data_IF_538935496667
#
_entry.id   IF_538935496667
#
_cell.length_a   1.000
_cell.length_b   1.000
_cell.length_c   1.000
_cell.angle_alpha   90.00
_cell.angle_beta   90.00
_cell.angle_gamma   90.00
#
_symmetry.space_group_name_H-M   'P 1'
#
loop_
_entity.id
_entity.type
_entity.pdbx_description
1 polymer ?
#
# COMPACT_ATOMS: atom_id res chain seq x y z
N UNK A 1 11.89 -15.29 20.74
CA UNK A 1 11.08 -16.19 20.22
C UNK A 1 10.27 -17.02 20.13
N UNK A 2 9.19 -17.39 19.95
CA UNK A 2 7.97 -18.41 19.74
C UNK A 2 7.78 -19.57 19.06
N UNK A 3 7.74 -20.52 18.80
CA UNK A 3 7.43 -21.96 18.04
C UNK A 3 5.83 -21.70 17.65
N UNK A 4 5.57 -22.10 16.55
CA UNK A 4 3.96 -22.50 16.30
C UNK A 4 4.50 -23.24 15.27
N UNK A 5 3.34 -23.67 15.07
CA UNK A 5 2.57 -24.82 13.70
C UNK A 5 2.07 -24.26 12.19
N UNK A 6 3.82 -23.80 11.31
CA UNK A 6 3.53 -23.65 10.38
C UNK A 6 2.86 -24.14 9.63
N UNK A 7 2.11 -25.42 9.53
CA UNK A 7 1.25 -26.12 8.62
C UNK A 7 -0.24 -25.69 8.69
N UNK A 8 -0.58 -25.17 9.83
CA UNK A 8 -1.85 -24.39 9.66
C UNK A 8 -1.79 -22.66 8.92
N UNK A 9 -0.57 -22.52 8.26
CA UNK A 9 -0.46 -21.08 7.59
C UNK A 9 -0.05 -21.51 6.22
N UNK A 10 0.31 -22.67 5.62
CA UNK A 10 0.66 -23.29 4.54
C UNK A 10 1.80 -22.89 4.18
N UNK A 11 3.04 -22.41 5.47
CA UNK A 11 4.55 -22.45 5.86
C UNK A 11 5.13 -23.40 6.28
N UNK A 12 4.98 -24.96 6.47
CA UNK A 12 5.33 -26.04 6.51
C UNK A 12 4.53 -27.15 6.34
N UNK A 13 5.35 -28.06 5.84
CA UNK A 13 4.40 -29.51 5.81
C UNK A 13 4.77 -30.04 7.39
N UNK A 14 3.33 -30.97 7.21
CA UNK A 14 2.12 -31.64 8.26
C UNK A 14 3.44 -32.57 8.85
N UNK A 15 4.45 -33.41 8.31
CA UNK A 15 5.41 -34.18 8.61
C UNK A 15 6.77 -33.28 9.91
N UNK A 16 6.67 -31.92 9.40
CA UNK A 16 7.96 -30.96 9.90
C UNK A 16 7.52 -29.21 10.22
N UNK A 17 5.94 -29.21 10.82
CA UNK A 17 5.42 -28.21 10.87
C UNK A 17 5.81 -26.63 11.29
N UNK A 18 7.01 -27.26 12.63
CA UNK A 18 7.47 -26.00 13.58
C UNK A 18 8.26 -25.13 12.33
N UNK A 19 7.84 -24.13 12.52
CA UNK A 19 7.92 -22.57 12.13
C UNK A 19 8.52 -21.43 13.46
N UNK A 20 9.47 -20.69 13.47
CA UNK A 20 9.49 -19.64 14.81
C UNK A 20 9.08 -18.16 14.25
N UNK A 21 8.26 -17.46 14.99
CA UNK A 21 7.60 -15.99 15.29
C UNK A 21 9.28 -15.60 15.81
N UNK A 22 9.88 -14.39 15.29
CA UNK A 22 10.57 -13.59 15.62
C UNK A 22 9.71 -11.94 16.06
N UNK A 23 9.34 -11.61 17.35
CA UNK A 23 9.18 -10.57 17.40
C UNK A 23 9.80 -8.95 16.90
N UNK A 24 9.22 -8.04 16.26
CA UNK A 24 10.04 -6.88 15.22
C UNK A 24 9.12 -5.79 15.77
N UNK A 25 7.72 -5.49 15.62
CA UNK A 25 7.28 -4.37 16.09
C UNK A 25 6.30 -4.26 17.33
N UNK A 26 5.78 -3.70 18.04
CA UNK A 26 4.90 -3.71 19.05
C UNK A 26 4.14 -2.35 18.41
N UNK A 27 2.47 -2.52 18.55
CA UNK A 27 1.48 -1.65 18.63
C UNK A 27 0.71 -1.59 20.06
N UNK A 28 0.43 -0.83 20.96
CA UNK A 28 -0.57 -0.70 21.88
C UNK A 28 -2.30 -1.49 21.01
N UNK A 29 -2.61 -2.34 21.29
CA UNK A 29 -4.22 -2.75 20.98
C UNK A 29 -5.05 -2.35 22.00
N UNK A 30 -5.84 -1.15 21.05
CA UNK A 30 -6.67 0.07 21.54
C UNK A 30 -8.25 -0.78 22.34
N UNK A 31 -8.35 -1.99 21.62
CA UNK A 31 -9.45 -2.42 21.78
C UNK A 31 -9.62 -3.60 23.39
N UNK A 32 -8.17 -2.80 23.74
CA UNK A 32 -8.24 -3.89 25.11
C UNK A 32 -7.19 -3.25 25.72
N UNK A 33 -7.34 -3.24 27.60
CA UNK A 33 -6.47 -2.63 28.32
C UNK A 33 -5.04 -3.79 28.41
N UNK A 34 -4.00 -3.03 28.54
CA UNK A 34 -2.96 -3.34 28.57
C UNK A 34 -2.83 -4.31 27.91
N UNK A 35 -3.26 -4.41 26.23
CA UNK A 35 -3.04 -4.76 25.32
C UNK A 35 -1.97 -4.47 24.16
N UNK A 36 -1.53 -5.83 23.24
CA UNK A 36 -0.57 -4.97 22.37
C UNK A 36 -0.65 -5.62 21.23
N UNK A 37 -0.80 -5.73 20.13
CA UNK A 37 -0.43 -6.47 18.54
C UNK A 37 1.69 -6.38 18.77
N UNK A 38 1.64 -7.47 18.19
CA UNK A 38 3.49 -7.85 17.87
C UNK A 38 3.19 -8.38 16.57
N UNK A 39 3.63 -7.45 15.71
CA UNK A 39 4.31 -7.92 14.44
C UNK A 39 5.83 -8.51 14.25
N UNK A 40 5.65 -9.85 14.45
CA UNK A 40 6.70 -10.88 14.14
C UNK A 40 6.88 -11.25 12.60
N UNK A 41 8.34 -11.86 12.38
CA UNK A 41 8.69 -12.32 11.41
C UNK A 41 8.77 -13.61 11.72
N UNK A 42 8.37 -14.26 10.30
CA UNK A 42 8.37 -16.07 10.47
C UNK A 42 9.81 -16.23 10.14
N UNK A 43 10.53 -16.65 11.12
CA UNK A 43 12.09 -18.15 10.55
C UNK A 43 11.73 -19.69 10.32
N UNK A 44 12.66 -20.18 9.69
CA UNK A 44 12.68 -21.47 9.85
C UNK A 44 12.88 -21.68 10.89
N UNK A 45 13.47 -23.37 11.27
CA UNK A 45 13.69 -23.55 12.33
C UNK A 45 15.07 -23.47 12.87
N UNK A 46 15.88 -23.39 11.59
CA UNK A 46 17.23 -23.03 11.79
C UNK A 46 17.87 -21.59 12.94
N UNK A 47 16.75 -20.91 12.44
CA UNK A 47 16.58 -19.29 12.89
C UNK A 47 16.93 -18.20 11.39
N UNK A 48 16.92 -19.09 10.28
CA UNK A 48 16.97 -18.22 8.65
C UNK A 48 15.36 -17.40 8.23
N UNK A 49 15.52 -16.77 7.70
CA UNK A 49 14.45 -16.21 7.30
C UNK A 49 13.69 -17.11 6.23
N UNK A 50 12.17 -17.64 7.32
CA UNK A 50 11.64 -18.39 6.42
C UNK A 50 11.10 -17.66 4.54
N UNK A 51 10.85 -18.24 3.19
CA UNK A 51 10.72 -17.78 1.95
C UNK A 51 9.61 -16.69 2.02
N UNK A 52 8.56 -17.28 3.32
CA UNK A 52 7.54 -15.95 3.13
C UNK A 52 7.53 -14.74 3.73
N UNK A 53 8.49 -14.77 4.41
CA UNK A 53 9.42 -13.58 5.17
C UNK A 53 9.34 -12.33 4.22
N UNK A 54 8.23 -11.80 3.53
CA UNK A 54 9.31 -10.49 2.94
C UNK A 54 9.55 -9.42 3.69
N UNK A 55 9.52 -9.03 4.41
CA UNK A 55 9.74 -8.32 5.56
C UNK A 55 11.06 -8.25 5.45
N UNK A 56 11.87 -9.45 5.96
CA UNK A 56 13.41 -9.85 5.44
C UNK A 56 14.41 -9.48 4.42
N UNK A 57 13.25 -9.31 3.45
CA UNK A 57 14.16 -8.92 1.86
C UNK A 57 14.10 -7.31 2.02
N UNK A 58 13.49 -6.67 2.53
CA UNK A 58 14.15 -4.93 2.81
C UNK A 58 15.22 -5.12 3.41
N UNK A 59 16.94 -4.22 2.72
CA UNK A 59 17.71 -4.05 3.29
C UNK A 59 17.99 -2.89 4.27
N UNK A 60 19.30 -2.54 4.71
CA UNK A 60 18.96 -1.76 6.11
C UNK A 60 18.74 -0.37 5.02
N UNK A 61 17.71 0.24 5.88
CA UNK A 61 17.75 1.57 5.83
C UNK A 61 18.19 2.91 5.84
N UNK A 62 18.26 3.28 4.62
CA UNK A 62 19.43 4.30 4.10
C UNK A 62 18.45 5.70 4.00
N UNK A 63 17.87 5.99 5.11
CA UNK A 63 17.35 7.21 5.27
C UNK A 63 15.83 7.17 4.68
N UNK A 64 15.44 6.32 4.10
CA UNK A 64 14.10 6.01 3.17
C UNK A 64 12.77 6.47 3.77
N UNK A 65 12.28 7.57 3.59
CA UNK A 65 10.96 7.65 4.10
C UNK A 65 9.85 7.41 2.69
N UNK A 66 8.65 6.26 3.72
CA UNK A 66 7.79 6.07 2.50
C UNK A 66 6.76 6.60 3.11
N UNK A 67 5.61 6.59 2.22
CA UNK A 67 4.24 6.91 2.15
C UNK A 67 3.55 5.67 1.80
N UNK A 68 2.91 5.45 1.63
CA UNK A 68 1.51 4.56 1.11
C UNK A 68 0.63 4.63 1.08
N UNK A 69 -0.53 4.69 -0.13
CA UNK A 69 -1.60 4.99 -0.15
C UNK A 69 -2.47 3.60 -0.34
N UNK A 70 -3.22 3.06 0.43
CA UNK A 70 -3.99 1.99 0.61
C UNK A 70 -5.86 2.39 0.37
N UNK A 71 -5.37 1.80 -1.07
CA UNK A 71 -7.20 1.90 -1.69
C UNK A 71 -8.00 0.49 -1.36
N UNK A 72 -9.28 0.57 -0.98
CA UNK A 72 -10.01 -0.34 -0.45
C UNK A 72 -11.64 -0.10 -0.89
N UNK A 73 -12.64 -1.20 -0.93
CA UNK A 73 -14.17 -0.85 -1.13
C UNK A 73 -14.33 -1.38 0.21
N UNK A 74 -15.11 -0.86 0.53
CA UNK A 74 -16.48 -1.45 1.85
C UNK A 74 -17.77 -2.22 1.42
N UNK A 75 -17.64 -3.31 1.59
CA UNK A 75 -18.91 -4.13 0.54
C UNK A 75 -19.63 -4.83 1.89
N UNK A 76 -21.00 -5.19 1.52
CA UNK A 76 -22.00 -5.94 2.34
C UNK A 76 -22.67 -6.87 1.45
N UNK A 77 -22.71 -8.20 1.36
CA UNK A 77 -23.13 -9.12 0.34
C UNK A 77 -22.51 -9.28 -1.08
N UNK A 78 -21.74 -8.24 -0.49
CA UNK A 78 -20.52 -8.57 -2.24
C UNK A 78 -20.75 -7.24 -2.61
N UNK A 79 -21.25 -6.31 -2.31
CA UNK A 79 -21.69 -5.00 -2.75
C UNK A 79 -20.82 -3.98 -2.30
N UNK A 80 -20.65 -3.04 -3.32
CA UNK A 80 -20.26 -1.23 -2.11
C UNK A 80 -20.91 -0.85 -1.48
N UNK A 81 -20.70 -0.15 -0.42
CA UNK A 81 -21.68 0.34 0.97
C UNK A 81 -21.68 1.84 -0.22
N UNK A 82 -23.17 2.01 0.04
CA UNK A 82 -23.38 3.56 -0.79
C UNK A 82 -23.71 3.43 -2.15
N UNK A 83 -23.80 1.76 -2.71
CA UNK A 83 -24.34 1.50 -3.99
C UNK A 83 -25.73 1.56 -4.10
N UNK A 84 -26.73 2.00 -5.01
CA UNK A 84 -27.83 1.33 -5.02
C UNK A 84 -28.39 0.05 -4.42
N UNK A 85 -29.45 -0.11 -3.89
CA UNK A 85 -29.82 -1.49 -2.86
C UNK A 85 -30.37 -3.24 -4.32
N UNK A 86 -30.99 -2.49 -5.39
CA UNK A 86 -31.24 -3.02 -6.61
C UNK A 86 -30.02 -3.83 -7.04
N UNK A 87 -30.12 -4.70 -7.42
CA UNK A 87 -28.69 -5.42 -7.45
C UNK A 87 -28.70 -5.25 -9.42
N UNK A 88 -29.43 -4.67 -9.70
CA UNK A 88 -29.56 -4.53 -11.71
C UNK A 88 -29.43 -2.98 -11.35
N UNK A 89 -29.05 -2.42 -10.67
CA UNK A 89 -28.79 -0.96 -10.65
C UNK A 89 -26.96 -0.72 -10.54
N UNK A 90 -26.50 -0.28 -11.41
CA UNK A 90 -25.19 0.34 -10.67
C UNK A 90 -24.84 2.13 -10.89
N UNK A 91 -24.23 2.86 -9.93
CA UNK A 91 -23.77 4.50 -10.18
C UNK A 91 -23.11 4.29 -11.57
N UNK A 92 -22.94 5.81 -11.51
CA UNK A 92 -22.24 5.95 -12.84
C UNK A 92 -20.68 5.20 -12.21
N UNK A 93 -19.78 5.37 -13.01
CA UNK A 93 -18.54 4.98 -12.74
C UNK A 93 -17.57 5.96 -12.04
N UNK A 94 -18.14 7.47 -12.16
CA UNK A 94 -17.54 8.22 -11.84
C UNK A 94 -18.01 9.62 -11.60
N UNK A 95 -18.36 10.55 -10.41
CA UNK A 95 -19.59 11.66 -10.07
C UNK A 95 -18.77 12.33 -8.73
N UNK A 96 -19.18 12.76 -8.00
CA UNK A 96 -18.89 13.78 -7.47
C UNK A 96 -18.25 12.98 -5.52
N UNK A 97 -18.46 11.66 -5.96
CA UNK A 97 -17.95 11.13 -4.95
C UNK A 97 -16.47 11.05 -4.26
N UNK A 98 -15.29 11.49 -5.11
CA UNK A 98 -14.14 11.62 -4.08
C UNK A 98 -14.10 12.89 -3.47
N UNK A 99 -15.20 13.65 -3.38
CA UNK A 99 -15.15 14.12 -2.01
C UNK A 99 -15.22 14.02 -0.52
N UNK A 100 -16.06 12.62 -1.06
CA UNK A 100 -16.64 11.90 0.47
C UNK A 100 -17.41 12.48 1.82
N UNK A 101 -18.50 13.39 0.72
CA UNK A 101 -19.26 13.86 1.71
C UNK A 101 -20.64 13.85 1.19
N UNK A 102 -21.52 13.43 1.96
CA UNK A 102 -22.81 13.34 1.84
C UNK A 102 -23.06 12.21 1.82
N UNK A 103 -24.91 11.77 2.67
CA UNK A 103 -25.07 10.61 2.64
C UNK A 103 -25.47 9.53 1.26
N UNK A 104 -25.44 10.24 0.36
CA UNK A 104 -25.87 10.21 -0.92
C UNK A 104 -24.57 9.33 -1.61
N UNK A 105 -23.31 9.97 -1.29
CA UNK A 105 -22.16 9.40 -2.05
C UNK A 105 -21.37 8.53 -1.10
N UNK A 106 -21.39 8.36 0.19
CA UNK A 106 -20.73 7.52 1.08
C UNK A 106 -21.43 6.39 1.72
N UNK A 107 -22.78 6.17 1.73
CA UNK A 107 -23.76 5.83 2.60
C UNK A 107 -23.77 6.20 4.34
N UNK A 108 -24.38 5.25 4.80
CA UNK A 108 -24.24 5.51 6.55
C UNK A 108 -23.70 4.83 7.25
N UNK A 109 -23.05 3.67 7.14
CA UNK A 109 -21.79 3.17 7.69
C UNK A 109 -20.65 3.50 7.41
N UNK A 110 -20.34 3.51 6.14
CA UNK A 110 -19.09 3.47 5.69
C UNK A 110 -17.98 4.82 6.54
N UNK A 111 -18.81 5.81 6.58
CA UNK A 111 -18.10 7.30 6.94
C UNK A 111 -17.66 6.87 8.49
N UNK A 112 -18.70 6.18 9.01
CA UNK A 112 -18.09 6.06 10.58
C UNK A 112 -17.03 4.71 10.63
N UNK A 113 -17.16 3.63 9.49
CA UNK A 113 -15.98 2.81 9.64
C UNK A 113 -14.72 3.34 9.83
N UNK A 114 -14.81 4.35 8.39
CA UNK A 114 -13.58 4.49 8.02
C UNK A 114 -12.78 5.93 8.87
N UNK A 115 -13.66 6.50 9.97
CA UNK A 115 -13.34 7.29 10.92
C UNK A 115 -13.01 6.64 12.15
N UNK A 116 -13.63 6.04 12.77
CA UNK A 116 -13.23 4.94 13.88
C UNK A 116 -11.67 4.17 13.68
N UNK A 117 -11.88 3.68 12.08
CA UNK A 117 -10.30 3.25 11.48
C UNK A 117 -9.52 4.14 11.62
N UNK A 118 -9.46 5.57 11.43
CA UNK A 118 -8.11 6.39 11.58
C UNK A 118 -7.83 6.90 13.15
N UNK A 119 -9.60 6.97 13.95
CA UNK A 119 -8.77 6.82 15.82
C UNK A 119 -8.17 5.87 16.15
N UNK A 120 -8.68 4.86 15.83
CA UNK A 120 -8.10 3.29 16.50
C UNK A 120 -6.43 3.25 15.99
N UNK A 121 -6.19 3.64 14.57
CA UNK A 121 -5.22 3.57 13.84
C UNK A 121 -4.04 4.63 14.80
N UNK A 122 -4.59 5.80 15.02
CA UNK A 122 -3.58 6.67 15.75
C UNK A 122 -3.37 6.54 17.28
N UNK A 123 -4.31 6.14 18.17
CA UNK A 123 -4.17 5.53 19.33
C UNK A 123 -3.45 4.44 19.12
N UNK A 124 -3.58 3.51 18.41
CA UNK A 124 -2.33 2.40 18.18
C UNK A 124 -0.71 2.67 17.90
N UNK A 125 -0.53 4.51 17.85
CA UNK A 125 0.87 4.97 17.36
C UNK A 125 1.01 4.46 15.70
N UNK A 126 0.36 4.20 14.98
CA UNK A 126 0.23 4.21 13.51
C UNK A 126 0.20 5.61 12.58
N UNK A 127 1.42 6.07 12.51
CA UNK A 127 1.72 7.22 11.61
C UNK A 127 0.31 7.53 10.33
N UNK A 128 -0.89 7.66 10.87
CA UNK A 128 -1.85 7.37 9.67
C UNK A 128 -2.14 9.11 9.32
N UNK A 129 -1.81 9.54 7.95
CA UNK A 129 -1.79 11.04 7.55
C UNK A 129 -2.98 11.49 6.83
N UNK A 130 -4.25 10.13 6.64
CA UNK A 130 -5.19 10.66 6.08
C UNK A 130 -5.91 9.84 5.90
N UNK A 131 -7.47 10.32 5.36
CA UNK A 131 -8.80 9.06 4.67
C UNK A 131 -8.96 10.08 3.42
N UNK A 132 -9.34 9.23 2.81
CA UNK A 132 -10.57 10.59 1.23
C UNK A 132 -11.39 9.09 1.08
N UNK A 133 -12.65 9.56 0.17
CA UNK A 133 -12.67 8.77 -0.72
C UNK A 133 -12.47 8.54 -1.83
N UNK A 134 -12.25 7.43 -2.67
CA UNK A 134 -12.39 7.71 -4.06
C UNK A 134 -12.89 7.61 -5.05
N UNK A 135 -12.32 7.74 -6.55
CA UNK A 135 -13.28 8.02 -7.86
C UNK A 135 -14.40 6.99 -7.81
N UNK A 136 -14.24 5.88 -7.73
CA UNK A 136 -15.44 5.18 -7.75
C UNK A 136 -16.36 4.96 -6.04
N UNK A 137 -17.49 4.96 -6.44
CA UNK A 137 -18.38 5.05 -5.16
C UNK A 137 -18.64 3.67 -4.41
N UNK A 138 -18.14 4.27 -2.75
CA UNK A 138 -17.84 3.08 -2.60
C UNK A 138 -16.33 3.23 -1.88
N UNK A 139 -15.33 3.38 -2.63
CA UNK A 139 -13.97 2.86 -2.89
C UNK A 139 -13.39 4.21 -1.96
N UNK A 140 -12.67 3.90 -0.48
CA UNK A 140 -11.76 4.46 0.05
C UNK A 140 -10.76 4.01 -0.09
N UNK A 141 -9.41 5.32 0.88
CA UNK A 141 -8.18 5.33 0.42
C UNK A 141 -7.87 5.76 2.40
N UNK A 142 -6.86 5.09 2.43
CA UNK A 142 -5.82 5.71 3.73
C UNK A 142 -4.52 5.61 4.04
N UNK A 143 -3.46 6.70 4.13
CA UNK A 143 -2.29 6.85 3.90
C UNK A 143 -1.90 6.77 5.34
N UNK A 144 -0.29 6.00 5.10
CA UNK A 144 0.52 5.52 6.17
C UNK A 144 1.77 6.40 6.08
N UNK A 145 2.48 7.08 6.48
CA UNK A 145 3.52 7.15 6.06
C UNK A 145 4.82 6.65 7.37
N UNK A 146 5.69 6.55 6.94
CA UNK A 146 7.15 5.88 7.87
C UNK A 146 8.67 6.55 7.47
N UNK A 147 9.15 6.61 8.60
CA UNK A 147 10.76 7.03 8.34
C UNK A 147 10.91 5.79 8.71
N UNK A 148 11.85 5.09 7.46
CA UNK A 148 12.25 3.46 7.60
C UNK A 148 11.28 2.83 6.50
N UNK A 149 11.98 1.68 6.11
CA UNK A 149 11.34 1.09 5.19
C UNK A 149 10.52 0.36 5.91
N UNK A 150 10.81 -0.22 6.81
CA UNK A 150 10.32 -1.48 7.70
C UNK A 150 8.98 -1.20 8.64
N UNK A 151 9.54 0.39 9.29
CA UNK A 151 7.93 0.93 9.82
C UNK A 151 6.95 1.20 9.02
N UNK A 152 7.13 1.83 7.75
CA UNK A 152 5.88 2.04 6.68
C UNK A 152 5.32 0.91 6.80
N UNK A 153 6.06 -0.47 6.30
CA UNK A 153 5.36 -1.53 6.17
C UNK A 153 4.35 -2.02 6.96
N UNK A 154 5.21 -2.18 7.93
CA UNK A 154 4.57 -2.96 9.66
C UNK A 154 3.70 -2.34 9.95
N UNK A 155 3.49 -0.51 9.42
CA UNK A 155 2.26 0.13 10.19
C UNK A 155 1.09 -0.02 8.88
N UNK A 156 1.15 -0.65 7.42
CA UNK A 156 0.26 -0.78 6.95
C UNK A 156 -0.25 -2.27 6.99
N UNK A 157 0.71 -3.07 7.47
CA UNK A 157 -0.28 -4.67 7.50
C UNK A 157 -1.20 -4.53 9.12
N UNK A 158 -0.68 -3.66 10.06
CA UNK A 158 -1.18 -3.20 11.53
C UNK A 158 -2.44 -2.51 10.96
N UNK A 159 -3.05 -1.44 10.23
CA UNK A 159 -3.73 -1.07 10.00
C UNK A 159 -4.99 -1.63 9.09
N UNK A 160 -4.40 -2.44 8.18
CA UNK A 160 -4.85 -3.78 7.31
C UNK A 160 -5.86 -4.91 8.56
N UNK A 161 -4.86 -5.18 9.48
CA UNK A 161 -5.55 -5.66 10.35
C UNK A 161 -6.84 -4.92 11.21
N UNK A 162 -6.35 -3.74 11.60
CA UNK A 162 -7.49 -2.95 12.06
C UNK A 162 -8.50 -2.85 11.69
N UNK A 163 -8.69 -2.18 10.33
CA UNK A 163 -9.59 -2.13 9.33
C UNK A 163 -10.78 -3.66 9.52
N UNK A 164 -10.06 -4.67 9.26
CA UNK A 164 -10.72 -6.01 9.28
C UNK A 164 -11.39 -6.52 10.54
N UNK A 165 -10.78 -6.35 11.32
CA UNK A 165 -11.26 -6.18 12.64
C UNK A 165 -12.59 -5.32 13.09
N UNK A 166 -12.43 -4.06 12.60
CA UNK A 166 -13.85 -3.10 12.74
C UNK A 166 -14.59 -3.58 11.83
N UNK A 167 -14.35 -3.85 10.82
CA UNK A 167 -15.65 -4.37 9.57
C UNK A 167 -16.34 -5.52 10.51
N UNK A 168 -15.66 -6.21 10.95
CA UNK A 168 -17.03 -7.75 11.64
C UNK A 168 -17.54 -6.67 12.44
N UNK A 169 -16.95 -5.95 13.19
CA UNK A 169 -18.52 -5.12 14.10
C UNK A 169 -19.18 -4.59 13.27
N UNK A 170 -19.37 -4.00 12.32
CA UNK A 170 -20.29 -3.75 11.05
C UNK A 170 -20.78 -4.55 10.61
N UNK A 171 -20.38 -6.04 10.47
CA UNK A 171 -20.48 -6.76 9.32
C UNK A 171 -20.85 -6.41 7.78
N UNK A 172 -19.17 -5.97 8.00
CA UNK A 172 -18.95 -5.36 6.54
C UNK A 172 -17.85 -6.13 6.06
N UNK A 173 -17.38 -6.21 4.90
CA UNK A 173 -15.90 -6.97 4.81
C UNK A 173 -15.16 -5.65 3.87
N UNK A 174 -14.14 -5.89 3.81
CA UNK A 174 -13.30 -5.20 2.92
C UNK A 174 -12.84 -5.66 1.84
N UNK A 175 -12.79 -5.58 0.26
CA UNK A 175 -12.60 -5.47 -0.67
C UNK A 175 -11.09 -5.08 -0.86
N UNK A 176 -9.89 -5.88 -0.82
CA UNK A 176 -8.64 -5.46 -1.53
C UNK A 176 -8.78 -6.05 -2.70
N UNK A 177 -9.33 -6.91 -3.73
CA UNK A 177 -8.88 -6.40 -5.01
C UNK A 177 -8.80 -5.48 -5.83
N UNK A 178 -7.13 -5.69 -6.61
CA UNK A 178 -7.06 -4.18 -7.46
C UNK A 178 -7.84 -4.24 -8.38
N UNK A 179 -9.17 -4.86 -9.07
CA UNK A 179 -10.07 -4.18 -9.79
C UNK A 179 -11.05 -5.00 -9.61
N UNK A 180 -12.25 -5.01 -8.83
CA UNK A 180 -13.21 -5.53 -8.42
C UNK A 180 -14.74 -5.61 -8.81
N UNK A 181 -14.50 -4.45 -9.86
CA UNK A 181 -15.27 -3.95 -10.65
C UNK A 181 -15.03 -3.96 -12.35
N UNK A 182 -14.96 -5.09 -12.99
CA UNK A 182 -14.65 -4.58 -14.22
C UNK A 182 -14.93 -3.60 -15.38
N UNK A 183 -15.18 -2.98 -16.42
CA UNK A 183 -15.28 -2.02 -17.15
C UNK A 183 -15.34 -0.85 -16.99
N UNK A 184 -15.30 0.38 -16.84
CA UNK A 184 -15.15 1.84 -17.23
C UNK A 184 -14.90 2.19 -15.28
N UNK A 185 -14.89 1.01 -14.43
CA UNK A 185 -14.48 1.51 -12.73
C UNK A 185 -12.72 1.84 -12.72
N UNK A 186 -12.79 2.62 -11.73
CA UNK A 186 -11.14 2.88 -11.23
C UNK A 186 -10.62 1.49 -10.63
N UNK A 187 -9.83 1.27 -10.60
CA UNK A 187 -9.14 -0.24 -9.86
C UNK A 187 -8.69 0.65 -8.50
N UNK A 188 -8.02 -0.30 -7.45
CA UNK A 188 -7.36 -0.21 -6.28
C UNK A 188 -5.83 0.39 -6.54
N UNK A 189 -5.70 0.57 -6.02
CA UNK A 189 -3.88 0.82 -6.10
C UNK A 189 -3.32 0.83 -4.63
N UNK A 190 -2.06 0.81 -4.45
CA UNK A 190 -1.55 0.99 -2.89
C UNK A 190 0.00 1.46 -3.49
N UNK A 191 -0.10 3.33 -3.68
CA UNK A 191 0.79 3.55 -4.39
C UNK A 191 1.76 4.08 -3.39
N UNK A 192 3.13 4.18 -3.76
CA UNK A 192 4.28 4.08 -2.76
C UNK A 192 5.23 5.34 -3.39
N UNK A 193 5.11 6.44 -2.31
CA UNK A 193 5.72 7.77 -2.18
C UNK A 193 7.09 7.20 -1.46
N UNK A 194 8.03 7.65 -2.07
CA UNK A 194 9.32 7.26 -1.12
C UNK A 194 10.74 8.65 -2.32
N UNK A 195 11.12 8.64 -0.79
CA UNK A 195 12.39 9.40 -1.00
C UNK A 195 13.47 8.96 0.20
N UNK A 196 14.85 9.53 -0.30
CA UNK A 196 16.29 8.91 0.36
C UNK A 196 16.64 10.41 0.81
N UNK A 197 17.58 9.88 1.75
CA UNK A 197 18.23 11.48 2.57
C UNK A 197 19.21 12.23 1.15
N UNK A 198 19.51 11.23 0.09
CA UNK A 198 19.98 11.36 -1.22
C UNK A 198 19.03 12.55 -1.98
N UNK A 199 18.09 11.79 -2.53
CA UNK A 199 17.03 12.58 -2.86
C UNK A 199 16.32 13.86 -2.58
N UNK A 200 16.24 13.79 -0.80
CA UNK A 200 15.95 15.10 -0.43
C UNK A 200 16.88 16.46 -0.21
N UNK A 201 18.38 15.85 0.17
CA UNK A 201 19.25 16.68 0.39
C UNK A 201 19.86 17.25 -0.72
N UNK A 202 20.87 16.31 -1.53
CA UNK A 202 21.44 16.23 -3.21
C UNK A 202 20.88 16.29 -3.99
N UNK A 203 19.90 15.02 -4.78
CA UNK A 203 18.94 15.17 -5.92
C UNK A 203 19.40 15.15 -6.91
N UNK A 204 19.14 16.28 -8.38
CA UNK A 204 19.56 16.89 -8.71
C UNK A 204 18.49 16.24 -10.62
N UNK A 205 19.10 16.81 -11.84
CA UNK A 205 18.44 16.32 -12.81
C UNK A 205 18.78 15.11 -13.10
N UNK A 206 20.38 15.15 -13.49
CA UNK A 206 21.11 14.26 -13.81
C UNK A 206 20.56 12.24 -13.20
N UNK A 207 20.76 12.81 -12.11
CA UNK A 207 20.28 11.20 -10.82
C UNK A 207 19.00 11.38 -11.34
N UNK A 208 18.48 11.94 -11.11
CA UNK A 208 16.45 11.92 -11.35
C UNK A 208 16.20 11.41 -12.48
N UNK A 209 17.13 11.69 -14.09
CA UNK A 209 16.69 10.55 -15.12
C UNK A 209 17.32 9.50 -15.32
N UNK A 210 18.65 9.25 -14.68
CA UNK A 210 19.04 7.86 -14.30
C UNK A 210 18.26 6.92 -13.40
N UNK A 211 17.86 7.61 -12.50
CA UNK A 211 16.62 6.85 -11.70
C UNK A 211 15.71 6.71 -12.27
N UNK A 212 14.89 7.39 -13.56
CA UNK A 212 13.35 7.21 -14.41
C UNK A 212 14.14 5.95 -15.36
N UNK A 213 15.54 6.00 -15.88
CA UNK A 213 15.96 5.05 -16.93
C UNK A 213 16.20 3.60 -16.25
N UNK A 214 16.89 3.33 -14.94
CA UNK A 214 16.53 2.20 -14.01
C UNK A 214 15.31 2.00 -13.45
N UNK A 215 14.18 2.70 -12.98
CA UNK A 215 12.74 2.35 -13.17
C UNK A 215 12.32 1.50 -14.75
N UNK A 216 12.58 2.33 -15.51
CA UNK A 216 12.26 1.54 -16.54
C UNK A 216 12.58 0.11 -17.19
N UNK A 217 13.66 0.18 -16.67
CA UNK A 217 14.77 -1.30 -17.15
C UNK A 217 14.19 -1.92 -15.86
N UNK A 218 14.16 -1.91 -15.24
CA UNK A 218 13.40 -2.96 -14.02
C UNK A 218 11.94 -2.88 -13.90
N UNK A 219 11.15 -2.45 -15.09
CA UNK A 219 9.79 -2.38 -14.99
C UNK A 219 9.25 -3.93 -14.47
N UNK A 220 9.71 -4.92 -15.60
CA UNK A 220 9.00 -6.11 -15.21
C UNK A 220 8.90 -6.82 -13.50
N UNK A 221 10.30 -6.14 -12.94
CA UNK A 221 10.50 -6.86 -12.06
C UNK A 221 9.42 -6.10 -11.10
N UNK A 222 9.42 -4.77 -11.20
CA UNK A 222 8.61 -3.87 -10.16
C UNK A 222 7.42 -4.81 -10.43
N UNK A 223 7.11 -4.61 -11.46
CA UNK A 223 5.18 -5.36 -11.68
C UNK A 223 5.37 -6.35 -11.20
N UNK A 224 6.39 -7.56 -10.76
CA UNK A 224 6.14 -8.70 -10.45
C UNK A 224 5.87 -8.43 -8.51
N UNK A 225 6.77 -7.39 -8.18
CA UNK A 225 6.47 -7.21 -6.62
C UNK A 225 5.40 -6.75 -6.23
N UNK A 226 4.74 -5.86 -6.93
CA UNK A 226 3.26 -5.13 -7.25
C UNK A 226 2.05 -5.57 -6.76
N UNK A 227 1.84 -6.83 -6.58
CA UNK A 227 0.67 -7.53 -6.36
C UNK A 227 -0.21 -8.54 -7.69
N UNK A 228 -0.26 -9.22 -7.58
CA UNK A 228 -1.78 -9.90 -7.92
C UNK A 228 -2.25 -9.40 -8.83
N UNK A 229 -2.66 -9.74 -10.45
CA UNK A 229 -3.78 -9.32 -11.21
C UNK A 229 -3.74 -7.64 -11.26
N UNK A 230 -2.49 -7.27 -11.38
CA UNK A 230 -2.23 -6.24 -11.60
C UNK A 230 -2.12 -5.33 -13.18
N UNK A 231 -2.62 -6.17 -14.25
CA UNK A 231 -2.79 -6.04 -15.79
C UNK A 231 -4.09 -6.18 -15.83
N UNK A 232 -5.26 -5.91 -14.85
CA UNK A 232 -6.50 -5.71 -15.34
C UNK A 232 -6.76 -4.13 -14.82
N UNK A 233 -5.92 -3.70 -13.94
CA UNK A 233 -5.89 -2.47 -13.08
C UNK A 233 -4.84 -1.25 -14.00
N UNK A 234 -3.71 -1.76 -14.61
CA UNK A 234 -3.02 -1.05 -15.00
C UNK A 234 -3.14 -1.21 -16.76
N UNK A 235 -4.40 -0.42 -17.03
CA UNK A 235 -4.70 -0.83 -18.52
C UNK A 235 -4.59 0.91 -19.55
N UNK A 236 -3.98 2.01 -19.18
CA UNK A 236 -3.84 2.94 -19.77
C UNK A 236 -5.01 3.65 -19.77
N UNK A 237 -5.93 3.95 -19.27
CA UNK A 237 -7.28 3.94 -18.58
C UNK A 237 -7.32 4.79 -17.19
N UNK A 238 -8.29 4.87 -16.79
CA UNK A 238 -8.41 5.23 -14.90
C UNK A 238 -7.45 5.70 -14.32
N UNK A 239 -6.50 6.64 -14.78
CA UNK A 239 -5.44 7.55 -14.16
C UNK A 239 -4.62 6.07 -13.97
N UNK A 240 -3.99 5.26 -14.99
CA UNK A 240 -3.09 4.64 -14.74
C UNK A 240 -2.01 4.31 -16.08
N UNK A 241 -1.26 4.48 -16.08
CA UNK A 241 -0.65 3.83 -17.29
C UNK A 241 -0.41 1.80 -17.62
N UNK A 242 -0.35 1.87 -18.99
CA UNK A 242 -0.92 0.41 -19.74
C UNK A 242 0.28 -0.15 -18.58
N UNK A 243 0.09 -1.56 -18.21
CA UNK A 243 1.15 -2.50 -17.73
C UNK A 243 2.11 -2.78 -18.67
N UNK A 244 2.20 -2.60 -19.64
CA UNK A 244 3.03 -3.00 -20.58
C UNK A 244 4.36 -1.63 -21.01
N UNK A 245 4.06 -0.48 -20.59
CA UNK A 245 4.67 0.30 -20.71
C UNK A 245 5.37 0.86 -19.11
N UNK A 246 6.06 1.92 -19.32
CA UNK A 246 7.04 2.46 -18.43
C UNK A 246 6.42 4.18 -18.76
N UNK A 247 6.79 5.17 -17.94
CA UNK A 247 6.20 6.39 -18.15
C UNK A 247 6.56 7.16 -16.79
N UNK A 248 7.06 8.71 -16.84
CA UNK A 248 6.91 9.48 -15.62
C UNK A 248 6.47 10.71 -16.27
N UNK A 249 5.66 11.40 -15.46
CA UNK A 249 5.14 12.82 -15.88
C UNK A 249 5.11 13.80 -14.31
N UNK A 250 5.37 14.91 -14.61
CA UNK A 250 5.15 15.95 -13.75
C UNK A 250 3.28 16.61 -13.37
N UNK A 251 3.26 16.07 -12.36
CA UNK A 251 2.21 16.23 -12.39
C UNK A 251 0.83 14.97 -12.87
N UNK A 252 1.03 13.91 -13.85
CA UNK A 252 0.82 13.31 -14.82
C UNK A 252 0.40 11.93 -13.65
N UNK A 253 -1.16 12.00 -13.24
CA UNK A 253 -2.03 10.49 -12.55
C UNK A 253 -1.76 9.52 -13.58
N UNK A 254 -1.68 10.11 -14.74
CA UNK A 254 -1.26 8.60 -15.98
C UNK A 254 -0.17 7.84 -16.11
N UNK A 255 0.79 8.48 -14.89
CA UNK A 255 2.23 7.92 -15.83
C UNK A 255 2.56 6.87 -14.62
N UNK A 256 3.55 6.00 -14.88
CA UNK A 256 4.21 5.23 -13.46
C UNK A 256 4.68 5.94 -12.33
N UNK A 257 5.29 6.73 -12.53
CA UNK A 257 5.85 7.28 -11.61
C UNK A 257 5.34 9.03 -11.95
N UNK A 258 4.65 9.48 -10.80
CA UNK A 258 4.48 10.93 -10.96
C UNK A 258 5.16 11.76 -10.18
N UNK A 259 5.83 12.91 -10.60
CA UNK A 259 6.97 13.80 -10.23
C UNK A 259 5.84 15.33 -9.51
N UNK A 260 5.92 14.93 -8.45
CA UNK A 260 5.32 15.97 -7.70
C UNK A 260 6.03 17.36 -8.59
N UNK A 261 4.89 18.48 -8.39
CA UNK A 261 5.42 19.95 -8.63
C UNK A 261 6.58 20.43 -7.79
N UNK A 262 6.64 20.04 -6.46
CA UNK A 262 7.78 20.30 -5.37
C UNK A 262 8.70 19.76 -5.53
N UNK A 263 8.97 18.20 -6.15
CA UNK A 263 9.97 18.20 -7.32
C UNK A 263 11.04 19.03 -7.95
N UNK A 264 10.46 19.31 -8.84
CA UNK A 264 10.92 19.89 -9.72
C UNK A 264 10.63 21.68 -9.48
N UNK A 265 10.37 21.86 -8.56
CA UNK A 265 10.38 23.42 -8.36
C UNK A 265 12.25 24.17 -8.90
N UNK A 266 12.06 25.08 -8.87
CA UNK A 266 12.94 25.96 -8.88
C UNK A 266 14.33 25.11 -9.71
N UNK A 267 13.76 24.17 -10.48
CA UNK A 267 14.90 22.80 -11.74
C UNK A 267 15.67 21.99 -10.43
N UNK A 268 15.32 22.42 -9.33
CA UNK A 268 15.73 21.26 -7.99
C UNK A 268 15.93 19.62 -8.45
N UNK A 269 15.11 19.10 -8.32
CA UNK A 269 14.78 17.65 -8.88
C UNK A 269 15.06 17.18 -7.42
N UNK A 270 14.54 17.49 -6.36
CA UNK A 270 14.38 16.90 -4.70
C UNK A 270 12.87 16.84 -4.31
N UNK A 271 12.99 15.61 -3.35
CA UNK A 271 12.14 15.63 -2.53
C UNK A 271 11.62 13.91 -2.69
N UNK A 272 10.14 13.91 -2.90
CA UNK A 272 9.70 12.39 -2.86
C UNK A 272 9.25 12.29 -4.78
N UNK A 273 9.56 10.84 -4.62
CA UNK A 273 8.29 10.62 -6.12
C UNK A 273 7.19 9.88 -5.77
N UNK A 274 6.48 9.38 -6.57
CA UNK A 274 4.67 8.72 -5.97
C UNK A 274 5.24 7.14 -7.34
N UNK A 275 5.56 6.48 -7.14
CA UNK A 275 5.30 4.91 -7.83
C UNK A 275 3.80 4.72 -7.89
N UNK A 276 3.20 5.03 -8.68
CA UNK A 276 1.78 4.46 -9.16
C UNK A 276 1.01 2.92 -9.43
N UNK A 277 2.29 2.32 -9.37
CA UNK A 277 2.11 1.28 -10.49
C UNK A 277 1.72 -0.30 -9.25
N UNK A 278 2.02 -0.09 -8.28
CA UNK A 278 1.41 -1.34 -6.69
C UNK A 278 0.32 -1.59 -6.59
N UNK A 279 -0.53 -1.92 -6.74
CA UNK A 279 -2.34 -2.19 -6.01
C UNK A 279 -2.00 -2.59 -4.69
N UNK A 280 -3.60 -2.65 -4.66
CA UNK A 280 -4.00 -2.47 -3.17
C UNK A 280 -3.91 -4.02 -2.47
N UNK A 281 -3.63 -5.24 -3.19
CA UNK A 281 -3.55 -6.30 -2.90
C UNK A 281 -1.87 -6.78 -2.45
N UNK A 282 -1.14 -5.87 -2.87
CA UNK A 282 0.56 -5.70 -2.85
C UNK A 282 0.84 -6.07 -1.55
N UNK A 283 2.05 -6.90 -1.50
CA UNK A 283 2.29 -6.80 0.07
C UNK A 283 3.56 -5.49 0.34
N UNK A 284 3.36 -4.91 1.08
CA UNK A 284 3.79 -3.27 1.37
C UNK A 284 5.72 -3.71 1.31
N UNK A 285 5.62 -5.12 2.07
CA UNK A 285 7.30 -4.87 2.16
C UNK A 285 7.98 -5.71 1.11
N UNK A 286 7.65 -6.03 -0.14
CA UNK A 286 7.89 -6.75 -1.40
C UNK A 286 7.67 -5.10 -2.27
N UNK A 287 7.10 -4.57 -2.35
CA UNK A 287 6.93 -3.12 -2.61
C UNK A 287 8.02 -1.64 -2.76
N UNK A 288 8.21 -1.90 -1.31
CA UNK A 288 9.26 -1.14 -0.36
C UNK A 288 10.39 -1.96 -1.01
N UNK A 289 10.72 -3.00 -0.74
CA UNK A 289 11.93 -3.60 -1.13
C UNK A 289 12.45 -3.57 -2.43
N UNK A 290 11.58 -3.69 -3.08
CA UNK A 290 12.06 -3.31 -4.79
C UNK A 290 12.25 -2.28 -4.90
N UNK A 291 11.15 -1.04 -4.57
CA UNK A 291 11.43 0.45 -4.99
C UNK A 291 13.00 0.93 -4.17
N UNK A 292 13.15 0.11 -2.85
CA UNK A 292 14.58 0.68 -2.20
C UNK A 292 16.00 0.12 -3.48
N UNK A 293 15.65 -1.16 -3.47
CA UNK A 293 17.08 -1.80 -4.50
C UNK A 293 17.22 -0.76 -5.68
N UNK A 294 15.94 -0.73 -6.60
CA UNK A 294 16.42 0.57 -7.47
C UNK A 294 16.67 1.89 -7.56
N UNK A 295 16.48 2.28 -5.92
CA UNK A 295 17.04 3.57 -5.15
C UNK A 295 18.32 3.68 -5.39
N UNK A 296 18.62 2.31 -4.38
CA UNK A 296 19.73 1.95 -4.03
C UNK A 296 21.61 1.74 -4.95
N UNK A 297 20.42 1.10 -5.82
CA UNK A 297 21.79 0.91 -7.28
C UNK A 297 22.26 2.06 -7.91
N UNK A 298 21.46 3.35 -8.23
CA UNK A 298 21.59 4.46 -8.96
C UNK A 298 22.12 5.44 -7.86
N UNK A 299 21.89 5.45 -6.52
CA UNK A 299 22.63 5.91 -5.59
C UNK A 299 24.13 5.70 -5.42
N UNK A 300 24.22 4.41 -5.72
CA UNK A 300 25.92 3.97 -5.50
C UNK A 300 26.88 4.83 -6.46
N UNK A 301 26.40 5.12 -7.52
CA UNK A 301 27.30 5.58 -8.30
C UNK A 301 27.09 6.81 -7.79
N UNK A 302 26.97 7.47 -7.06
CA UNK A 302 27.22 8.71 -6.36
C UNK A 302 27.41 9.31 -5.40
N UNK A 303 28.19 7.86 -4.52
CA UNK A 303 28.62 7.67 -3.36
C UNK A 303 30.11 7.40 -3.55
#
# INVERSE_FOLDING_TARGET
MWGFDGSSTLQAEGSSSDCLLKPVALFPDCTRENGFLVMSEVLNPDGTPHPSNARATIAEDQGLWVGLEQEYFLQQDGRPLGWPEDNNSYPAPQGEYYCGAGYCNVGDVARQIVEEHLDICLAAGINHEGINAEVAKGQWEFQVFGKGAHKAADQIWVARYILLRLCEKYGVDVEWHCKPFLGDWNGSGMHCNFSTDFMRDTGGKEYFLKLMDKFEEYKDEHIAAYGPDNHLRLTGLHETQSIDKFSWGVADRGASIRVPHSFVKDDAYKGYLEDRRPNSQGDPYKIVSRVSKTVAEVEAEYK
#
